data_IF_562403997232
#
_entry.id   IF_562403997232
#
_cell.length_a   1.000
_cell.length_b   1.000
_cell.length_c   1.000
_cell.angle_alpha   90.00
_cell.angle_beta   90.00
_cell.angle_gamma   90.00
#
_symmetry.space_group_name_H-M   'P 1'
#
loop_
_entity.id
_entity.type
_entity.pdbx_description
1 polymer ?
#
# COMPACT_ATOMS: atom_id res chain seq x y z
N UNK A 1 -4.33 -13.13 -13.83
CA UNK A 1 -3.89 -11.78 -13.62
C UNK A 1 -2.75 -12.01 -13.01
N UNK A 2 -2.03 -10.62 -12.89
CA UNK A 2 -0.49 -10.52 -12.70
C UNK A 2 -0.33 -11.14 -11.44
N UNK A 3 0.57 -12.56 -11.00
CA UNK A 3 0.92 -12.93 -9.40
C UNK A 3 1.37 -11.96 -8.43
N UNK A 4 2.21 -11.13 -9.05
CA UNK A 4 2.70 -9.78 -7.91
C UNK A 4 1.22 -8.68 -7.75
N UNK A 5 0.51 -8.13 -8.48
CA UNK A 5 -0.62 -7.63 -8.07
C UNK A 5 -1.39 -8.04 -7.42
N UNK A 6 -1.29 -9.55 -7.17
CA UNK A 6 -2.83 -10.42 -6.81
C UNK A 6 -1.91 -10.43 -5.41
N UNK A 7 -0.72 -11.07 -5.05
CA UNK A 7 -0.53 -11.18 -3.81
C UNK A 7 -0.63 -9.69 -3.23
N UNK A 8 -0.54 -8.30 -3.89
CA UNK A 8 -0.02 -7.20 -3.10
C UNK A 8 -1.74 -6.55 -3.14
N UNK A 9 -2.58 -6.76 -3.79
CA UNK A 9 -4.06 -6.77 -3.55
C UNK A 9 -4.59 -7.39 -2.40
N UNK A 10 -4.20 -8.84 -1.79
CA UNK A 10 -4.40 -9.47 -0.63
C UNK A 10 -3.77 -8.90 0.39
N UNK A 11 -2.68 -8.48 0.65
CA UNK A 11 -1.96 -8.44 1.54
C UNK A 11 -2.61 -6.56 1.82
N UNK A 12 -2.50 -5.85 0.75
CA UNK A 12 -3.64 -4.77 0.82
C UNK A 12 -4.72 -4.48 1.88
N UNK A 13 -5.36 -5.99 0.93
CA UNK A 13 -6.95 -5.95 2.08
C UNK A 13 -6.73 -6.63 3.10
N UNK A 14 -5.84 -7.49 3.97
CA UNK A 14 -5.29 -7.75 4.71
C UNK A 14 -4.73 -6.54 5.29
N UNK A 15 -4.23 -5.77 5.13
CA UNK A 15 -3.55 -4.24 6.10
C UNK A 15 -4.11 -3.68 6.18
N UNK A 16 -5.63 -2.99 5.16
CA UNK A 16 -6.95 -2.38 5.44
C UNK A 16 -7.72 -2.81 6.46
N UNK A 17 -8.06 -3.96 6.77
CA UNK A 17 -8.49 -4.98 8.26
C UNK A 17 -7.76 -5.31 9.24
N UNK A 18 -6.98 -4.89 8.89
CA UNK A 18 -5.62 -5.01 10.59
C UNK A 18 -5.73 -3.32 10.76
N UNK A 19 -6.02 -2.54 9.84
CA UNK A 19 -5.66 -1.25 10.34
C UNK A 19 -6.95 -0.62 10.82
N UNK A 20 -8.07 -1.06 10.14
CA UNK A 20 -9.64 -1.11 10.76
C UNK A 20 -9.81 -1.12 11.75
N UNK A 21 -9.63 -2.56 12.01
CA UNK A 21 -9.86 -3.51 13.33
C UNK A 21 -8.94 -3.44 14.28
N UNK A 22 -7.77 -3.75 14.05
CA UNK A 22 -7.05 -4.56 15.43
C UNK A 22 -6.39 -3.28 15.54
N UNK A 23 -6.15 -2.28 14.48
CA UNK A 23 -5.50 -0.41 14.64
C UNK A 23 -6.82 0.25 15.29
N UNK A 24 -7.85 0.22 15.53
CA UNK A 24 -8.79 0.76 15.62
C UNK A 24 -9.54 0.51 17.87
N UNK A 25 -9.04 -0.79 18.22
CA UNK A 25 -9.19 -1.02 19.01
C UNK A 25 -7.87 -0.64 19.99
N UNK A 26 -6.62 -0.51 19.20
CA UNK A 26 -5.20 -0.88 20.12
C UNK A 26 -4.58 1.09 19.66
N UNK A 27 -5.11 2.23 18.64
CA UNK A 27 -4.80 2.89 18.73
C UNK A 27 -5.90 3.78 18.10
N UNK A 28 -7.01 3.56 17.68
CA UNK A 28 -7.73 4.17 17.43
C UNK A 28 -8.67 5.01 19.12
N UNK A 29 -9.42 4.08 19.44
CA UNK A 29 -10.15 4.20 20.50
C UNK A 29 -9.14 4.50 21.70
N UNK A 30 -8.15 4.45 22.17
CA UNK A 30 -6.94 4.85 22.71
C UNK A 30 -6.92 6.53 22.73
N UNK A 31 -6.53 6.69 21.33
CA UNK A 31 -6.53 8.32 21.14
C UNK A 31 -7.37 9.05 21.52
N UNK A 32 -8.97 8.90 21.25
CA UNK A 32 -10.01 9.04 21.56
C UNK A 32 -10.46 9.62 23.07
N UNK A 33 -9.93 8.06 24.29
CA UNK A 33 -10.09 8.16 25.82
C UNK A 33 -9.04 8.82 26.26
N UNK A 34 -8.08 9.58 25.35
CA UNK A 34 -6.52 10.20 26.06
C UNK A 34 -7.08 11.72 26.47
N UNK A 35 -6.26 11.94 27.44
CA UNK A 35 -6.21 13.42 27.86
C UNK A 35 -6.05 14.62 27.07
N UNK A 36 -6.23 14.18 25.58
CA UNK A 36 -5.67 15.59 24.53
C UNK A 36 -6.93 16.13 24.35
N UNK A 37 -6.24 17.81 23.78
CA UNK A 37 -7.23 18.63 23.86
C UNK A 37 -8.35 17.87 22.53
N UNK A 38 -9.42 18.55 22.33
CA UNK A 38 -10.33 18.11 21.60
C UNK A 38 -9.98 18.19 20.20
N UNK A 39 -9.84 19.41 19.37
CA UNK A 39 -9.19 19.74 18.33
C UNK A 39 -8.26 19.38 18.04
N UNK A 40 -6.73 18.84 18.49
CA UNK A 40 -5.80 17.79 17.94
C UNK A 40 -6.36 16.45 17.56
N UNK A 41 -7.47 16.06 18.69
CA UNK A 41 -7.40 14.39 18.91
C UNK A 41 -8.37 14.25 17.58
N UNK A 42 -9.80 14.98 17.70
CA UNK A 42 -10.03 14.75 16.52
C UNK A 42 -9.75 14.98 15.22
N UNK A 43 -8.57 15.89 15.08
CA UNK A 43 -7.66 15.75 13.47
C UNK A 43 -7.63 14.78 13.18
N UNK A 44 -7.00 13.98 14.05
CA UNK A 44 -5.99 12.59 13.98
C UNK A 44 -6.92 11.63 13.87
N UNK A 45 -8.32 11.67 14.33
CA UNK A 45 -9.14 10.88 14.19
C UNK A 45 -9.71 10.48 12.82
N UNK A 46 -9.95 11.69 12.25
CA UNK A 46 -9.92 12.04 11.28
C UNK A 46 -8.93 11.62 9.82
N UNK A 47 -7.91 11.95 10.57
CA UNK A 47 -6.76 11.34 9.53
C UNK A 47 -6.56 10.03 9.30
N UNK A 48 -7.01 9.31 10.54
CA UNK A 48 -7.26 7.67 10.55
C UNK A 48 -8.49 7.31 10.04
N UNK A 49 -9.13 7.57 9.70
CA UNK A 49 -10.08 7.60 8.75
C UNK A 49 -9.78 7.55 7.06
N UNK A 50 -9.13 8.69 6.91
CA UNK A 50 -8.45 8.87 5.74
C UNK A 50 -7.53 7.92 5.18
N UNK A 51 -6.73 7.21 6.57
CA UNK A 51 -6.00 6.44 5.99
C UNK A 51 -6.74 5.01 5.61
N UNK A 52 -7.79 4.92 6.57
CA UNK A 52 -8.40 3.71 6.15
C UNK A 52 -9.15 4.00 4.72
N UNK A 53 -9.63 4.75 4.13
CA UNK A 53 -10.09 5.07 2.88
C UNK A 53 -8.99 4.55 2.07
N UNK A 54 -7.76 5.55 2.12
CA UNK A 54 -6.83 4.91 1.28
C UNK A 54 -6.16 3.60 1.10
N UNK A 55 -6.46 3.19 2.23
CA UNK A 55 -6.05 1.67 2.16
C UNK A 55 -7.08 0.95 1.68
N UNK A 56 -8.36 1.12 1.52
CA UNK A 56 -9.53 -0.30 1.21
C UNK A 56 -9.22 0.47 -0.45
N UNK A 57 -9.44 1.74 -1.01
CA UNK A 57 -9.05 2.01 -2.57
C UNK A 57 -8.03 1.40 -2.94
N UNK A 58 -6.86 1.62 -2.11
CA UNK A 58 -5.59 0.92 -2.66
C UNK A 58 -5.98 -0.57 -3.06
N UNK A 59 -6.41 -1.29 -2.25
CA UNK A 59 -6.40 -2.72 -2.68
C UNK A 59 -7.62 -2.94 -4.01
N UNK A 60 -8.34 -2.40 -3.80
CA UNK A 60 -9.34 -2.22 -5.08
C UNK A 60 -8.63 -2.32 -6.40
N UNK A 61 -7.83 -0.92 -6.31
CA UNK A 61 -6.96 -0.62 -7.28
C UNK A 61 -5.98 -1.25 -8.02
N UNK A 62 -5.85 -2.18 -7.08
CA UNK A 62 -4.20 -2.94 -7.34
C UNK A 62 -4.90 -4.21 -7.92
N UNK A 63 -6.03 -4.49 -7.28
CA UNK A 63 -6.40 -6.10 -7.76
C UNK A 63 -7.14 -5.97 -9.47
N UNK A 64 -7.51 -4.44 -9.45
CA UNK A 64 -8.38 -3.87 -10.87
C UNK A 64 -6.95 -3.82 -11.56
N UNK A 65 -5.66 -3.67 -11.28
CA UNK A 65 -4.38 -3.40 -12.21
C UNK A 65 -3.83 -4.72 -12.29
N UNK A 66 -4.23 -5.34 -11.29
CA UNK A 66 -4.00 -7.17 -11.81
C UNK A 66 -4.48 -7.86 -12.95
N UNK A 67 -5.63 -7.22 -13.39
CA UNK A 67 -6.33 -7.73 -14.38
C UNK A 67 -6.23 -6.95 -16.03
N UNK A 68 -5.62 -8.47 -16.73
CA UNK A 68 -4.79 -8.35 -18.04
C UNK A 68 -6.06 -7.07 -18.62
N UNK A 69 -6.72 -7.13 -19.17
CA UNK A 69 -8.00 -5.92 -20.09
C UNK A 69 -7.27 -4.68 -18.95
N UNK A 70 -6.66 -4.12 -17.48
CA UNK A 70 -6.62 -2.94 -17.35
C UNK A 70 -5.43 -2.88 -17.37
N UNK A 71 -4.16 -3.68 -16.94
CA UNK A 71 -2.81 -3.63 -16.81
C UNK A 71 -2.18 -2.31 -17.71
N UNK A 72 -2.48 -1.77 -18.79
CA UNK A 72 -1.72 -0.54 -19.43
C UNK A 72 -2.36 0.36 -18.85
N UNK A 73 -3.90 0.43 -19.27
CA UNK A 73 -4.74 1.87 -19.15
C UNK A 73 -4.46 2.04 -17.26
N UNK A 74 -4.07 1.25 -16.18
CA UNK A 74 -3.99 1.52 -14.68
C UNK A 74 -2.63 1.45 -14.24
N UNK A 75 -1.39 1.51 -15.53
CA UNK A 75 -0.01 1.14 -15.04
C UNK A 75 0.05 2.20 -13.85
N UNK A 76 0.12 3.72 -14.57
CA UNK A 76 0.56 5.03 -13.39
C UNK A 76 -0.15 4.99 -11.99
N UNK A 77 -1.72 4.65 -12.12
CA UNK A 77 -2.25 4.80 -10.98
C UNK A 77 -1.47 3.49 -9.89
N UNK A 78 -1.36 2.33 -10.62
CA UNK A 78 -0.34 1.12 -9.76
C UNK A 78 0.67 1.40 -9.14
N UNK A 79 1.43 2.33 -10.09
CA UNK A 79 2.79 2.97 -9.48
C UNK A 79 2.37 3.81 -8.58
N UNK A 80 1.85 5.06 -8.67
CA UNK A 80 1.37 5.73 -7.71
C UNK A 80 1.09 5.41 -6.29
N UNK A 81 0.27 3.93 -6.24
CA UNK A 81 -0.12 3.46 -5.14
C UNK A 81 0.85 2.99 -4.61
N UNK A 82 1.61 2.38 -5.56
CA UNK A 82 2.90 1.51 -4.69
C UNK A 82 4.00 2.18 -4.20
N UNK A 83 4.22 3.57 -4.98
CA UNK A 83 5.45 4.67 -4.02
C UNK A 83 4.25 5.50 -2.75
N UNK A 84 2.96 5.23 -2.52
CA UNK A 84 2.40 5.61 -1.69
C UNK A 84 2.27 4.41 -0.63
N UNK A 85 2.48 3.75 -0.74
CA UNK A 85 2.65 2.30 0.20
C UNK A 85 3.93 2.29 0.69
N UNK A 86 5.01 2.68 -0.11
CA UNK A 86 6.34 2.48 0.33
C UNK A 86 6.95 3.59 0.80
N UNK A 87 5.92 5.16 0.79
CA UNK A 87 5.91 6.60 1.15
C UNK A 87 5.44 6.48 3.12
N UNK A 88 4.30 5.35 3.02
CA UNK A 88 3.52 5.20 4.06
C UNK A 88 4.55 4.53 4.92
N UNK A 89 4.89 3.10 4.82
CA UNK A 89 5.62 2.41 5.35
C UNK A 89 7.08 2.94 6.11
N UNK A 90 7.88 3.77 5.23
CA UNK A 90 8.26 5.22 5.12
C UNK A 90 8.64 6.22 6.61
N UNK A 91 7.05 6.18 6.26
CA UNK A 91 6.81 7.43 6.82
C UNK A 91 7.01 6.60 8.82
N UNK A 92 6.42 5.52 8.54
CA UNK A 92 6.67 4.01 9.91
C UNK A 92 8.03 4.17 10.54
N UNK A 93 8.72 4.06 9.73
CA UNK A 93 10.17 3.84 9.79
C UNK A 93 10.97 4.84 9.80
N UNK A 94 10.91 6.29 9.64
CA UNK A 94 11.39 7.30 9.78
C UNK A 94 10.41 7.76 11.09
N UNK A 95 9.34 7.96 11.69
CA UNK A 95 9.31 8.10 13.12
C UNK A 95 9.89 7.35 14.20
N UNK A 96 10.02 5.85 13.73
CA UNK A 96 10.92 5.16 14.69
C UNK A 96 12.43 5.58 14.86
N UNK A 97 13.05 5.83 13.84
CA UNK A 97 14.08 6.07 13.57
C UNK A 97 14.63 7.22 14.55
N UNK A 98 14.02 8.41 14.51
CA UNK A 98 13.99 9.17 15.84
C UNK A 98 13.87 9.38 17.01
N UNK A 99 13.50 8.06 17.45
CA UNK A 99 12.67 7.66 19.12
C UNK A 99 14.14 7.57 19.72
N UNK A 100 14.02 7.48 21.19
CA UNK A 100 15.64 7.62 21.76
C UNK A 100 15.57 6.08 22.73
N UNK A 101 14.81 5.12 22.15
CA UNK A 101 14.88 4.02 23.25
C UNK A 101 15.20 2.91 22.09
N UNK A 102 15.45 1.59 22.07
CA UNK A 102 15.57 0.56 21.33
C UNK A 102 14.12 0.20 20.90
N UNK A 103 13.81 -0.67 20.32
CA UNK A 103 12.41 -1.92 19.98
C UNK A 103 11.22 -1.29 19.58
N UNK A 104 11.46 0.20 19.25
CA UNK A 104 10.31 0.76 18.24
C UNK A 104 9.76 0.08 17.54
N UNK A 105 10.94 -0.59 16.54
CA UNK A 105 10.56 -1.36 15.16
C UNK A 105 9.39 -2.65 15.53
N UNK A 106 9.58 -3.25 16.87
CA UNK A 106 8.64 -4.14 16.83
C UNK A 106 6.93 -3.56 18.11
N UNK A 107 6.96 -2.44 18.72
CA UNK A 107 5.90 -1.59 18.94
C UNK A 107 5.34 -0.81 18.02
N UNK A 108 6.07 -0.63 16.39
CA UNK A 108 5.28 0.31 15.48
C UNK A 108 5.20 -0.45 13.82
N UNK A 109 4.51 -2.42 14.42
CA UNK A 109 4.78 -3.00 12.99
C UNK A 109 4.37 -2.78 12.01
N UNK A 110 3.62 -1.33 11.42
CA UNK A 110 2.86 -1.24 10.51
C UNK A 110 3.66 -0.97 8.57
N UNK A 111 4.95 -1.14 9.29
CA UNK A 111 6.00 -1.04 8.18
C UNK A 111 6.00 -2.39 7.49
N UNK A 112 6.06 -3.50 8.51
CA UNK A 112 6.03 -4.61 7.97
C UNK A 112 5.30 -5.20 6.53
N UNK A 113 4.02 -4.54 6.76
CA UNK A 113 3.07 -5.03 5.91
C UNK A 113 2.88 -3.35 4.71
N UNK A 114 2.96 -2.47 5.23
CA UNK A 114 3.32 -1.38 4.35
C UNK A 114 3.93 -1.36 2.83
N UNK A 115 5.30 -1.74 3.24
CA UNK A 115 6.61 -1.79 2.53
C UNK A 115 6.80 -3.29 1.41
N UNK A 116 6.02 -4.51 1.45
CA UNK A 116 5.57 -5.60 0.83
C UNK A 116 4.81 -5.52 -0.09
N UNK A 117 3.62 -4.57 0.69
CA UNK A 117 2.55 -4.51 -1.08
C UNK A 117 3.01 -3.15 -1.67
N UNK A 118 3.90 -2.14 -1.29
CA UNK A 118 4.62 -1.39 -2.25
C UNK A 118 5.68 -2.00 -3.03
N UNK A 119 6.25 -2.65 -2.81
CA UNK A 119 7.71 -3.73 -3.08
C UNK A 119 6.80 -3.92 -4.63
N UNK A 120 5.93 -4.95 -3.76
CA UNK A 120 5.29 -5.93 -5.02
C UNK A 120 4.41 -5.60 -5.64
N UNK A 121 3.55 -4.01 -5.69
CA UNK A 121 3.09 -3.72 -6.99
C UNK A 121 4.14 -3.12 -7.77
N UNK A 122 4.98 -2.82 -7.42
CA UNK A 122 6.05 -1.85 -8.56
C UNK A 122 6.47 -2.89 -9.10
N UNK A 123 6.93 -4.07 -8.35
CA UNK A 123 7.28 -5.12 -9.53
C UNK A 123 6.58 -5.60 -10.21
N UNK A 124 5.09 -6.00 -10.36
CA UNK A 124 4.14 -6.29 -11.02
C UNK A 124 3.61 -5.28 -11.86
N UNK A 125 4.09 -4.12 -11.83
CA UNK A 125 3.58 -3.23 -12.76
C UNK A 125 4.86 -2.93 -14.07
N UNK A 126 5.82 -3.60 -13.50
CA UNK A 126 7.06 -3.74 -14.78
C UNK A 126 7.39 -4.56 -14.84
N UNK A 127 6.63 -6.11 -15.02
CA UNK A 127 6.50 -7.19 -15.63
C UNK A 127 5.74 -7.44 -16.48
N UNK A 128 5.00 -6.15 -17.10
CA UNK A 128 3.53 -5.94 -18.02
C UNK A 128 4.38 -5.59 -18.84
N UNK A 129 5.22 -4.56 -18.94
CA UNK A 129 6.12 -3.95 -20.18
C UNK A 129 6.89 -5.27 -20.79
N UNK A 130 7.46 -6.19 -20.23
CA UNK A 130 8.46 -7.30 -20.77
C UNK A 130 7.49 -8.19 -21.38
N UNK A 131 6.39 -8.70 -21.50
CA UNK A 131 5.30 -9.19 -22.08
C UNK A 131 5.10 -8.67 -23.75
N UNK A 132 4.66 -7.43 -23.82
CA UNK A 132 4.39 -6.76 -25.01
C UNK A 132 5.64 -6.88 -25.64
N UNK A 133 7.52 -6.47 -25.46
CA UNK A 133 8.27 -6.66 -25.72
C UNK A 133 8.81 -7.94 -26.89
N UNK A 134 8.15 -8.95 -26.46
CA UNK A 134 8.05 -10.57 -26.60
C UNK A 134 7.23 -10.48 -27.55
N UNK A 135 6.26 -9.70 -28.08
CA UNK A 135 5.13 -10.25 -28.97
C UNK A 135 5.39 -9.27 -30.10
N UNK A 136 6.06 -8.57 -30.13
CA UNK A 136 6.58 -7.35 -31.61
C UNK A 136 7.46 -8.20 -32.06
N UNK A 137 8.00 -9.81 -32.49
CA UNK A 137 8.71 -10.22 -33.38
C UNK A 137 8.21 -9.46 -34.95
N UNK A 138 8.75 -8.49 -35.43
CA UNK A 138 8.47 -7.85 -36.83
C UNK A 138 8.07 -9.20 -37.44
N UNK A 139 7.26 -9.49 -38.17
CA UNK A 139 7.22 -10.19 -39.53
C UNK A 139 8.53 -9.96 -40.77
N UNK A 140 9.48 -10.54 -40.52
CA UNK A 140 10.66 -11.07 -41.22
C UNK A 140 9.98 -11.20 -42.77
N UNK A 141 9.17 -10.77 -43.23
CA UNK A 141 8.75 -10.91 -44.67
C UNK A 141 9.87 -10.23 -45.64
N UNK A 142 11.02 -11.10 -46.12
CA UNK A 142 10.97 -11.74 -47.00
C UNK A 142 10.42 -11.40 -48.49
N UNK A 143 11.70 -10.85 -48.73
CA UNK A 143 12.14 -11.00 -50.80
C UNK A 143 11.38 -10.02 -51.25
#
# INVERSE_FOLDING_TARGET
MNPALAIASILAAVAAAVHIFMGGHAVATPLLDSAMEARPKLILYAVWHMASVALCLSAAALFVGGLRRHAEPSRYLVRFISLLWCCFGATFLAVIAIQPDGGWLFKLPQWTLLLPVGLLGFWGSTGSTRGLRRGATIPTNAQ
#
